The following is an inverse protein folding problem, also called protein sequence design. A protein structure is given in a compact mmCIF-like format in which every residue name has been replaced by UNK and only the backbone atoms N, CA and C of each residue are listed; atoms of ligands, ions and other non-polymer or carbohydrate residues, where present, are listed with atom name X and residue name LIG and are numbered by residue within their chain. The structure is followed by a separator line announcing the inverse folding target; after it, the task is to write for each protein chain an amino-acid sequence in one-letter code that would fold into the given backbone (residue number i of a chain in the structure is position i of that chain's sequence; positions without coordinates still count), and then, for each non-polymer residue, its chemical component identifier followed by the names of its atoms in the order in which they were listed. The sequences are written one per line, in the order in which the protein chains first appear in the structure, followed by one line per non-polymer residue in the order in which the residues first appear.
data_IF_149819752870
#
_entry.id   IF_149819752870
#
_cell.length_a   1.000
_cell.length_b   1.000
_cell.length_c   1.000
_cell.angle_alpha   90.00
_cell.angle_beta   90.00
_cell.angle_gamma   90.00
#
_symmetry.space_group_name_H-M   'P 1'
#
loop_
_entity.id
_entity.type
_entity.pdbx_description
1 polymer ?
#
# COMPACT_ATOMS: atom_id res chain seq x y z
N UNK A 1 8.38 1.71 -16.42
CA UNK A 1 8.85 2.28 -17.95
C UNK A 1 8.72 3.73 -17.22
N UNK A 2 9.83 4.99 -17.95
CA UNK A 2 9.56 6.04 -17.74
C UNK A 2 8.83 7.15 -18.86
N UNK A 3 7.85 7.34 -18.89
CA UNK A 3 7.86 8.35 -20.59
C UNK A 3 8.83 9.49 -20.45
N UNK A 4 9.02 10.05 -22.12
CA UNK A 4 10.45 10.82 -22.49
C UNK A 4 10.07 11.96 -21.44
N UNK A 5 9.61 12.25 -21.00
CA UNK A 5 9.41 13.76 -19.93
C UNK A 5 9.75 13.23 -18.16
N UNK A 6 10.17 12.09 -18.32
CA UNK A 6 10.79 12.00 -16.84
C UNK A 6 9.84 12.07 -15.81
N UNK A 7 8.62 12.10 -16.33
CA UNK A 7 7.44 11.33 -15.14
C UNK A 7 6.92 9.96 -14.68
N UNK A 8 6.77 9.77 -13.44
CA UNK A 8 6.65 8.10 -13.36
C UNK A 8 5.07 8.20 -14.12
N UNK A 9 5.08 6.73 -14.63
CA UNK A 9 3.98 6.34 -15.21
C UNK A 9 2.82 5.90 -14.38
N UNK A 10 1.59 6.44 -14.18
CA UNK A 10 0.35 6.45 -13.70
C UNK A 10 -0.19 4.67 -13.27
N UNK A 11 0.31 4.05 -12.27
CA UNK A 11 -0.22 2.45 -12.49
C UNK A 11 -1.85 2.29 -12.76
N UNK A 12 -2.09 1.03 -13.40
CA UNK A 12 -3.28 1.06 -14.43
C UNK A 12 -4.60 0.12 -13.70
N UNK A 13 -3.65 -0.81 -11.98
CA UNK A 13 -4.13 -1.80 -11.03
C UNK A 13 -3.80 -2.12 -10.04
N UNK A 14 -3.84 -2.47 -9.34
CA UNK A 14 -3.96 -3.41 -7.77
C UNK A 14 -4.17 -4.63 -8.25
N UNK A 15 -3.26 -5.35 -7.73
CA UNK A 15 -2.72 -6.95 -7.31
C UNK A 15 -3.12 -7.32 -6.11
N UNK A 16 -3.19 -7.13 -5.01
CA UNK A 16 -2.57 -7.62 -3.28
C UNK A 16 -2.70 -8.27 -2.89
N UNK A 17 -2.40 -9.45 -2.03
CA UNK A 17 -2.79 -9.99 -0.75
C UNK A 17 -2.55 -9.78 0.50
N UNK A 18 -2.95 -9.69 1.89
CA UNK A 18 -2.10 -9.01 3.00
C UNK A 18 -3.00 -9.43 3.84
N UNK A 19 -2.39 -10.06 5.10
CA UNK A 19 -2.51 -10.43 6.15
C UNK A 19 -3.22 -9.23 7.04
N UNK A 20 -4.58 -9.00 8.19
CA UNK A 20 -4.40 -8.33 8.84
C UNK A 20 -4.19 -8.98 10.44
N UNK A 21 -3.32 -8.61 10.96
CA UNK A 21 -2.55 -9.11 12.31
C UNK A 21 -3.94 -9.19 13.24
N UNK A 22 -4.32 -8.19 13.38
CA UNK A 22 -4.99 -7.47 14.21
C UNK A 22 -6.35 -8.91 14.54
N UNK A 23 -6.88 -8.74 13.14
CA UNK A 23 -8.17 -9.57 12.53
C UNK A 23 -8.18 -11.41 12.24
N UNK A 24 -6.25 -11.61 12.08
CA UNK A 24 -6.34 -12.92 12.01
C UNK A 24 -7.16 -13.19 10.43
N UNK A 25 -6.49 -11.80 9.56
CA UNK A 25 -7.34 -12.73 8.76
C UNK A 25 -6.76 -12.08 7.39
N UNK A 26 -6.68 -12.73 5.99
CA UNK A 26 -6.09 -12.46 4.66
C UNK A 26 -7.49 -11.84 3.46
N UNK A 27 -6.68 -10.58 3.53
CA UNK A 27 -7.82 -9.63 2.34
C UNK A 27 -6.73 -9.95 0.78
N UNK A 28 -8.01 -9.73 -0.19
CA UNK A 28 -7.30 -9.64 -1.47
C UNK A 28 -8.04 -8.29 -2.44
N UNK A 29 -7.06 -6.96 -2.64
CA UNK A 29 -7.33 -6.51 -3.79
C UNK A 29 -7.04 -6.64 -5.10
N UNK A 30 -8.33 -6.98 -6.22
CA UNK A 30 -7.75 -7.04 -7.56
C UNK A 30 -8.72 -5.86 -8.04
N UNK A 31 -8.27 -4.94 -8.44
CA UNK A 31 -9.10 -4.26 -9.39
C UNK A 31 -7.96 -3.33 -10.22
N UNK A 32 -8.97 -2.97 -11.50
CA UNK A 32 -8.15 -2.43 -12.45
C UNK A 32 -8.82 -0.65 -11.97
N UNK A 33 -7.84 0.48 -12.49
CA UNK A 33 -8.57 1.97 -12.11
C UNK A 33 -9.17 2.18 -12.87
N UNK A 34 -10.17 2.94 -12.59
CA UNK A 34 -10.85 4.04 -13.57
C UNK A 34 -9.74 4.66 -14.63
N UNK A 35 -10.25 4.87 -15.49
CA UNK A 35 -9.45 6.14 -16.55
C UNK A 35 -9.13 7.47 -15.45
N UNK A 36 -10.14 7.88 -14.73
CA UNK A 36 -10.39 9.19 -14.04
C UNK A 36 -9.28 8.96 -12.82
N UNK A 37 -9.11 7.90 -11.90
CA UNK A 37 -8.20 7.63 -10.80
C UNK A 37 -7.15 7.75 -11.88
N UNK A 38 -6.80 6.72 -12.64
CA UNK A 38 -5.49 6.62 -13.54
C UNK A 38 -4.98 8.69 -13.91
N UNK A 39 -6.03 9.09 -14.42
CA UNK A 39 -5.98 10.52 -14.66
C UNK A 39 -5.15 11.30 -13.74
N UNK A 40 -6.36 11.54 -12.54
CA UNK A 40 -5.81 12.10 -10.96
C UNK A 40 -4.46 11.80 -10.76
N UNK A 41 -3.84 10.26 -10.68
CA UNK A 41 -2.50 9.99 -9.93
C UNK A 41 -1.14 10.61 -10.89
N UNK A 42 -2.09 10.51 -12.71
CA UNK A 42 -0.89 11.20 -13.81
C UNK A 42 -0.55 12.18 -13.53
N UNK A 43 -1.69 13.28 -13.24
CA UNK A 43 -1.84 14.63 -12.68
C UNK A 43 -1.14 14.64 -11.78
N UNK A 44 -0.88 14.47 -10.60
CA UNK A 44 -0.31 14.41 -9.51
C UNK A 44 0.89 14.29 -9.99
N UNK A 45 1.39 13.04 -10.40
CA UNK A 45 3.02 12.95 -10.69
C UNK A 45 3.58 14.24 -11.73
N UNK A 46 2.56 14.66 -12.44
CA UNK A 46 2.88 15.80 -13.26
C UNK A 46 3.47 17.23 -12.71
N UNK A 47 2.36 17.41 -11.54
CA UNK A 47 2.23 18.32 -10.68
C UNK A 47 3.57 18.56 -9.94
N UNK A 48 4.12 19.58 -9.63
CA UNK A 48 5.09 19.91 -9.07
C UNK A 48 4.61 20.47 -7.61
N UNK A 49 5.30 20.69 -6.13
CA UNK A 49 4.67 21.46 -5.13
C UNK A 49 5.74 22.43 -4.78
N UNK A 50 6.06 23.40 -4.16
CA UNK A 50 6.60 24.25 -3.70
C UNK A 50 6.72 23.76 -2.00
N UNK A 51 8.52 24.07 -2.11
CA UNK A 51 8.72 23.09 -0.63
C UNK A 51 9.33 24.65 -0.10
N UNK A 52 8.68 25.46 0.47
CA UNK A 52 8.98 27.03 1.15
C UNK A 52 10.26 26.62 1.87
N UNK A 53 10.47 25.84 3.24
CA UNK A 53 12.07 25.50 3.62
C UNK A 53 12.75 25.96 2.44
N UNK A 54 13.12 24.41 1.55
CA UNK A 54 13.83 23.83 0.80
C UNK A 54 14.21 25.49 -0.50
N UNK A 55 12.98 26.24 -0.88
CA UNK A 55 12.72 27.32 -1.91
C UNK A 55 12.90 26.50 -3.08
N UNK A 56 12.31 25.44 -3.34
CA UNK A 56 12.54 24.92 -4.81
C UNK A 56 11.03 23.62 -4.64
N UNK A 57 11.12 23.23 -5.86
CA UNK A 57 9.75 22.81 -6.83
C UNK A 57 10.67 21.06 -6.39
N UNK A 58 9.36 20.38 -5.75
CA UNK A 58 9.63 18.61 -5.80
C UNK A 58 8.58 18.41 -6.50
N UNK A 59 8.72 16.72 -7.27
CA UNK A 59 7.55 16.33 -7.80
C UNK A 59 7.34 15.29 -6.92
N UNK A 60 5.72 14.54 -6.79
CA UNK A 60 5.61 13.24 -6.07
C UNK A 60 6.70 12.29 -7.51
N UNK A 61 7.25 11.03 -6.31
CA UNK A 61 7.47 10.29 -7.17
C UNK A 61 7.48 8.75 -6.82
N UNK A 62 6.38 8.84 -5.94
CA UNK A 62 6.30 7.68 -5.25
C UNK A 62 4.50 7.39 -4.95
N UNK A 63 4.31 5.85 -5.03
CA UNK A 63 3.15 5.85 -5.03
C UNK A 63 2.52 4.86 -3.64
N UNK A 64 1.65 5.30 -2.98
CA UNK A 64 2.12 4.61 -1.59
C UNK A 64 0.25 3.30 -1.75
N UNK A 65 0.25 2.35 -1.42
CA UNK A 65 -0.78 1.57 -1.17
C UNK A 65 -0.86 1.37 0.73
N UNK A 66 -1.90 1.58 1.02
CA UNK A 66 -1.99 1.83 2.49
C UNK A 66 -3.40 0.44 2.83
N UNK A 67 -2.83 -0.45 3.62
CA UNK A 67 -3.75 -1.51 3.70
C UNK A 67 -3.87 -1.56 5.15
N UNK A 68 -5.30 -0.99 5.04
CA UNK A 68 -6.19 -1.30 6.99
C UNK A 68 -6.32 -2.31 7.15
N UNK A 69 -7.26 -2.13 8.36
CA UNK A 69 -8.02 -2.97 8.89
C UNK A 69 -9.27 -3.13 8.40
N UNK A 70 -10.12 -4.44 8.68
CA UNK A 70 -11.65 -4.31 7.39
C UNK A 70 -11.47 -4.19 6.33
N UNK A 71 -10.26 -4.60 5.58
CA UNK A 71 -10.16 -4.72 3.77
C UNK A 71 -9.70 -3.25 3.36
N UNK A 72 -10.27 -2.41 3.95
CA UNK A 72 -9.84 -1.08 3.33
C UNK A 72 -8.22 -0.69 2.94
N UNK A 73 -8.57 -0.29 1.77
CA UNK A 73 -7.39 0.59 1.29
C UNK A 73 -7.36 1.47 0.51
N UNK A 74 -6.34 2.11 1.20
CA UNK A 74 -6.31 3.98 0.35
C UNK A 74 -4.91 4.30 -0.09
N UNK A 75 -5.20 4.73 -1.13
CA UNK A 75 -3.96 4.84 -2.33
C UNK A 75 -3.80 6.20 -2.43
N UNK A 76 -2.17 6.78 -2.20
CA UNK A 76 -1.09 8.08 -2.18
C UNK A 76 -0.32 8.00 -3.13
N UNK A 77 -0.34 9.28 -3.42
CA UNK A 77 0.63 9.76 -4.09
C UNK A 77 1.90 10.16 -3.17
N UNK A 78 3.17 10.31 -3.51
CA UNK A 78 4.22 10.24 -2.01
C UNK A 78 6.00 10.93 -2.53
N UNK A 79 6.17 12.20 -2.37
CA UNK A 79 7.19 12.79 -2.36
C UNK A 79 7.81 13.52 -0.90
N UNK A 80 9.16 14.43 -1.42
CA UNK A 80 9.68 14.77 -0.11
C UNK A 80 8.47 15.58 0.42
N UNK A 81 8.78 14.92 1.70
CA UNK A 81 8.10 15.49 2.89
C UNK A 81 6.08 16.08 2.52
N UNK A 82 5.90 15.19 1.42
CA UNK A 82 4.59 15.31 0.93
C UNK A 82 4.04 14.47 0.54
N UNK A 83 2.47 14.13 1.19
CA UNK A 83 1.64 12.45 0.56
C UNK A 83 0.12 13.30 0.50
N UNK A 84 -0.27 12.79 -0.52
CA UNK A 84 -2.09 13.11 -1.12
C UNK A 84 -2.55 11.91 -1.26
N UNK A 85 -3.68 12.16 -0.74
CA UNK A 85 -4.42 11.04 -1.07
C UNK A 85 -5.24 11.14 -1.84
N UNK A 86 -5.34 9.91 -3.06
CA UNK A 86 -6.46 9.78 -4.23
C UNK A 86 -7.15 8.84 -4.38
N UNK A 87 -7.10 8.14 -3.89
CA UNK A 87 -8.37 6.91 -3.67
C UNK A 87 -8.72 6.55 -2.44
N UNK A 88 -9.52 6.64 -1.20
CA UNK A 88 -9.52 5.99 -0.19
C UNK A 88 -11.34 4.53 -0.21
N UNK A 89 -11.86 4.69 -0.98
CA UNK A 89 -12.85 3.94 -1.44
C UNK A 89 -12.77 2.32 -1.59
N UNK A 90 -11.58 2.14 -2.06
CA UNK A 90 -10.97 0.43 -2.16
C UNK A 90 -11.27 -0.40 -0.94
N UNK A 91 -11.69 -1.84 -1.22
CA UNK A 91 -12.37 -2.45 -0.11
C UNK A 91 -11.85 -4.17 -0.62
N UNK A 92 -10.85 -4.48 0.07
CA UNK A 92 -11.00 -5.90 -0.24
C UNK A 92 -11.40 -6.92 0.14
N UNK A 93 -11.40 -7.91 -0.27
CA UNK A 93 -12.63 -9.04 0.13
C UNK A 93 -11.69 -9.94 0.73
N UNK A 94 -12.26 -10.45 1.86
CA UNK A 94 -11.71 -11.71 2.81
C UNK A 94 -11.42 -12.83 1.80
N UNK A 95 -10.31 -13.55 1.77
CA UNK A 95 -9.91 -14.55 0.61
C UNK A 95 -9.48 -15.54 2.31
N UNK A 96 -9.43 -16.96 1.51
CA UNK A 96 -8.66 -17.97 2.52
C UNK A 96 -7.60 -18.67 1.85
N UNK A 97 -6.31 -17.97 2.43
CA UNK A 97 -4.86 -18.34 2.14
C UNK A 97 -4.20 -19.24 3.05
N UNK A 98 -3.64 -20.15 3.04
CA UNK A 98 -2.73 -20.77 4.21
C UNK A 98 -1.92 -19.97 4.71
N UNK A 99 -1.19 -20.16 5.95
CA UNK A 99 0.08 -19.39 6.31
C UNK A 99 1.35 -19.99 6.00
N UNK A 100 1.24 -21.04 5.51
CA UNK A 100 2.57 -21.96 4.45
C UNK A 100 2.67 -21.62 3.13
N UNK A 101 1.43 -20.99 2.17
CA UNK A 101 1.29 -20.21 1.18
C UNK A 101 1.77 -18.92 1.01
N UNK A 102 1.08 -18.33 1.98
CA UNK A 102 1.71 -16.96 2.70
C UNK A 102 3.07 -16.73 2.76
N UNK A 103 3.47 -16.90 4.08
CA UNK A 103 4.53 -17.20 4.74
C UNK A 103 5.43 -18.58 5.30
N UNK A 104 6.08 -19.00 4.37
CA UNK A 104 6.70 -20.52 4.68
C UNK A 104 7.35 -20.61 5.79
N UNK A 105 7.96 -19.36 5.76
CA UNK A 105 9.46 -19.65 7.25
C UNK A 105 8.63 -18.97 8.37
N UNK A 106 7.50 -17.95 8.49
CA UNK A 106 6.52 -18.09 9.36
C UNK A 106 5.41 -19.12 9.63
N UNK A 107 5.29 -19.49 9.22
CA UNK A 107 4.54 -20.81 9.04
C UNK A 107 5.10 -21.89 10.17
N UNK A 108 6.84 -22.54 9.44
CA UNK A 108 7.64 -22.89 10.35
C UNK A 108 8.01 -22.92 11.60
N UNK A 109 8.12 -21.80 11.82
CA UNK A 109 8.52 -21.09 13.01
C UNK A 109 7.01 -21.69 14.12
N UNK A 110 6.02 -20.43 13.92
CA UNK A 110 4.66 -20.70 14.35
C UNK A 110 4.00 -21.44 13.83
N UNK A 111 3.95 -22.55 13.56
CA UNK A 111 3.01 -23.73 13.10
C UNK A 111 1.28 -23.45 12.66
N UNK A 112 1.36 -22.30 13.24
CA UNK A 112 -0.23 -21.99 13.53
C UNK A 112 -0.64 -20.28 12.84
N UNK A 113 -1.38 -19.49 12.19
CA UNK A 113 -2.22 -17.93 11.66
C UNK A 113 -2.42 -17.57 13.08
N UNK A 114 -2.59 -17.87 14.07
CA UNK A 114 -2.70 -17.65 15.35
C UNK A 114 -1.41 -16.70 15.84
N UNK A 115 -0.57 -18.07 16.39
CA UNK A 115 0.37 -17.92 16.88
C UNK A 115 1.63 -16.79 16.17
N UNK A 116 1.36 -17.11 14.54
CA UNK A 116 2.17 -16.24 14.08
C UNK A 116 1.65 -14.40 14.25
N UNK A 117 0.64 -14.56 14.45
CA UNK A 117 -0.22 -13.13 14.44
C UNK A 117 0.54 -12.49 16.18
N UNK A 118 0.23 -13.69 17.00
CA UNK A 118 0.31 -13.13 18.10
C UNK A 118 2.09 -13.00 18.45
N UNK A 119 2.84 -13.59 17.77
CA UNK A 119 4.37 -13.38 17.73
C UNK A 119 4.60 -12.19 16.77
N UNK A 120 4.40 -11.64 15.66
CA UNK A 120 4.02 -10.11 15.31
C UNK A 120 3.40 -9.06 15.95
N UNK A 121 2.89 -9.70 16.73
CA UNK A 121 1.92 -8.77 17.43
C UNK A 121 2.83 -8.00 19.10
N UNK A 122 3.16 -8.83 19.71
CA UNK A 122 4.04 -9.37 20.90
C UNK A 122 5.72 -8.83 20.41
N UNK A 123 6.17 -9.04 19.40
CA UNK A 123 7.41 -8.01 19.26
C UNK A 123 7.26 -6.35 19.02
N UNK A 124 5.98 -6.10 19.11
CA UNK A 124 5.73 -4.57 19.35
C UNK A 124 6.28 -4.02 20.43
N UNK A 125 6.20 -5.02 21.90
CA UNK A 125 6.28 -5.08 23.14
C UNK A 125 7.57 -5.15 23.69
N UNK A 126 9.11 -4.86 23.20
CA UNK A 126 10.03 -5.62 23.65
C UNK A 126 11.32 -4.15 22.78
N UNK A 127 10.55 -2.88 22.56
CA UNK A 127 11.39 -1.91 22.05
C UNK A 127 10.88 -0.59 22.50
N UNK A 128 10.85 -0.21 23.97
CA UNK A 128 10.77 0.46 24.87
C UNK A 128 11.60 0.83 26.00
#
# INVERSE_FOLDING_TARGET
GSDANGGMEAPSSVDIVWLSYLEKKFYRLNVKFSSELQDKIRQKFRSKYYDWPAKRYWSFSGFVINMLPKGHVWLYVDGIGRRELVCDSFVGREVNVSLQDFDEDGYRYYKSLDAFCEGRLGGLHMGG
#
